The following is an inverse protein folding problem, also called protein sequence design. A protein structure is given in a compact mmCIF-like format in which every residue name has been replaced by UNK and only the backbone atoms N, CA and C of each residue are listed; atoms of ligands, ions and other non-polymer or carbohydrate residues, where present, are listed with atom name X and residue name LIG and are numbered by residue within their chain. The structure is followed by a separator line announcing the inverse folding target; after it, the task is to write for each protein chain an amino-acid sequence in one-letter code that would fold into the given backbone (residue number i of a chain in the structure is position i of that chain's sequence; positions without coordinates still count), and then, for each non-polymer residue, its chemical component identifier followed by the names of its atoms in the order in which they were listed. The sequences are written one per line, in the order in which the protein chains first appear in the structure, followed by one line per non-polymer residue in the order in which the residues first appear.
data_IF_908564150765
#
_entry.id   IF_908564150765
#
_cell.length_a   1.000
_cell.length_b   1.000
_cell.length_c   1.000
_cell.angle_alpha   90.00
_cell.angle_beta   90.00
_cell.angle_gamma   90.00
#
_symmetry.space_group_name_H-M   'P 1'
#
loop_
_entity.id
_entity.type
_entity.pdbx_description
1 polymer ?
#
# COMPACT_ATOMS: atom_id res chain seq x y z
N UNK A 1 16.81 4.40 3.55
CA UNK A 1 15.63 3.27 3.65
C UNK A 1 14.52 4.07 2.22
N UNK A 2 15.79 3.84 1.04
CA UNK A 2 15.43 4.35 0.00
C UNK A 2 15.18 3.81 -1.39
N UNK A 3 14.70 2.06 -1.28
CA UNK A 3 14.71 1.64 -2.72
C UNK A 3 13.63 0.90 -2.83
N UNK A 4 12.12 1.31 -2.12
CA UNK A 4 11.04 0.85 -2.40
C UNK A 4 10.01 0.76 -3.51
N UNK A 5 10.21 2.47 -3.69
CA UNK A 5 9.60 3.07 -5.18
C UNK A 5 10.22 2.89 -6.12
N UNK A 6 9.95 2.40 -7.08
CA UNK A 6 10.15 2.16 -8.88
C UNK A 6 9.57 3.18 -9.81
N UNK A 7 10.36 3.75 -10.50
CA UNK A 7 10.38 4.89 -11.45
C UNK A 7 9.22 4.18 -12.31
N UNK A 8 8.21 3.35 -12.56
CA UNK A 8 6.96 2.68 -13.21
C UNK A 8 5.94 3.05 -11.86
N UNK A 9 6.30 3.67 -10.87
CA UNK A 9 5.09 4.41 -10.17
C UNK A 9 4.67 3.25 -9.16
N UNK A 10 5.48 2.07 -8.93
CA UNK A 10 5.03 0.38 -8.23
C UNK A 10 5.67 0.55 -6.96
N UNK A 11 5.28 0.44 -5.94
CA UNK A 11 6.04 -0.16 -4.37
C UNK A 11 6.17 -1.54 -4.43
N UNK A 12 7.63 -1.83 -3.97
CA UNK A 12 7.70 -3.61 -3.66
C UNK A 12 7.50 -3.32 -2.61
N UNK A 13 7.35 -2.70 -1.39
CA UNK A 13 7.11 -2.80 0.02
C UNK A 13 5.73 -4.12 0.46
N UNK A 14 4.86 -4.44 -0.25
CA UNK A 14 3.93 -5.44 -0.82
C UNK A 14 2.92 -5.09 0.38
N UNK A 15 2.87 -3.82 1.15
CA UNK A 15 1.74 -2.86 2.00
C UNK A 15 0.63 -2.52 0.72
N UNK A 16 0.97 -2.34 -0.45
CA UNK A 16 -0.22 -1.58 -1.59
C UNK A 16 -0.59 -2.99 -1.84
N UNK A 17 -2.24 -2.88 -1.96
CA UNK A 17 -2.86 -3.93 -2.89
C UNK A 17 -2.87 -4.15 -3.77
N UNK A 18 -2.65 -2.59 -4.55
CA UNK A 18 -2.80 -2.93 -6.09
C UNK A 18 -1.62 -3.26 -6.91
N UNK A 19 -0.75 -3.03 -6.32
CA UNK A 19 0.72 -3.26 -6.62
C UNK A 19 1.45 -1.70 -6.85
N UNK A 20 0.61 -0.83 -6.81
CA UNK A 20 1.19 0.65 -7.12
C UNK A 20 1.81 1.00 -6.36
N UNK A 21 2.35 2.01 -6.28
CA UNK A 21 2.82 2.63 -4.80
C UNK A 21 1.81 4.31 -4.70
N UNK A 22 1.52 3.71 -3.29
CA UNK A 22 -0.03 4.31 -3.50
C UNK A 22 0.39 5.58 -1.73
N UNK A 23 1.59 6.03 -1.69
CA UNK A 23 2.45 6.59 -0.59
C UNK A 23 2.70 5.49 0.78
N UNK A 24 2.16 4.19 0.63
CA UNK A 24 1.77 3.47 1.84
C UNK A 24 3.41 2.84 2.11
N UNK A 25 4.34 3.02 1.62
CA UNK A 25 5.72 2.86 2.03
C UNK A 25 5.89 3.52 3.20
N UNK A 26 5.70 4.73 3.24
CA UNK A 26 6.38 5.65 3.94
C UNK A 26 5.34 5.67 5.73
N UNK A 27 4.25 5.18 5.35
CA UNK A 27 3.54 4.55 6.68
C UNK A 27 4.37 4.11 8.04
N UNK A 28 4.20 4.05 9.16
CA UNK A 28 5.05 3.44 9.95
C UNK A 28 3.88 2.18 10.19
N UNK A 29 4.47 1.23 10.93
CA UNK A 29 3.10 -0.10 11.27
C UNK A 29 1.95 0.68 12.21
N UNK A 30 2.49 1.54 13.04
CA UNK A 30 0.98 2.11 13.78
C UNK A 30 -0.10 2.95 12.76
N UNK A 31 0.57 3.63 11.57
CA UNK A 31 -0.04 4.18 10.70
C UNK A 31 -1.31 3.26 9.56
N UNK A 32 -0.24 2.16 9.42
CA UNK A 32 -0.55 1.25 8.61
C UNK A 32 -1.87 0.17 9.42
N UNK A 33 -1.60 0.27 10.55
CA UNK A 33 -2.65 -0.64 11.22
C UNK A 33 -4.16 0.25 11.52
N UNK A 34 -3.46 1.26 11.82
CA UNK A 34 -4.98 2.54 11.61
C UNK A 34 -5.92 2.53 10.75
N UNK A 35 -4.95 2.59 9.48
CA UNK A 35 -6.01 2.51 8.45
C UNK A 35 -6.58 1.07 8.36
N UNK A 36 -7.87 1.45 8.48
CA UNK A 36 -8.74 0.31 8.94
C UNK A 36 -9.08 -0.57 7.96
N UNK A 37 -9.35 -2.08 8.23
CA UNK A 37 -8.88 -2.93 7.21
C UNK A 37 -9.88 -3.17 6.27
N UNK A 38 -10.94 -2.13 6.99
CA UNK A 38 -12.15 -1.65 5.49
C UNK A 38 -11.18 -0.75 4.89
N UNK A 39 -10.59 0.46 4.66
CA UNK A 39 -9.75 0.88 3.82
C UNK A 39 -8.54 0.03 2.68
N UNK A 40 -8.60 -0.64 3.63
CA UNK A 40 -7.72 -2.48 3.04
C UNK A 40 -8.53 -2.86 2.08
N UNK A 41 -9.91 -3.44 2.47
CA UNK A 41 -10.73 -4.16 2.20
C UNK A 41 -11.58 -3.31 0.49
N UNK A 42 -11.59 -2.32 0.75
CA UNK A 42 -12.06 -1.07 -0.27
C UNK A 42 -11.41 -0.90 -1.37
N UNK A 43 -10.24 -1.48 -1.32
CA UNK A 43 -8.95 -1.31 -2.49
C UNK A 43 -8.82 -2.54 -3.22
N UNK A 44 -9.41 -3.78 -2.32
CA UNK A 44 -9.33 -4.97 -3.01
C UNK A 44 -11.09 -5.71 -3.20
N UNK A 45 -11.61 -4.63 -3.19
CA UNK A 45 -13.03 -4.81 -3.18
C UNK A 45 -13.62 -5.27 -4.65
N UNK A 46 -12.54 -4.75 -5.95
CA UNK A 46 -13.54 -5.47 -6.99
C UNK A 46 -12.57 -6.70 -7.47
N UNK A 47 -13.02 -7.75 -7.03
CA UNK A 47 -12.62 -8.75 -7.51
C UNK A 47 -14.06 -9.80 -7.24
N UNK A 48 -15.04 -9.87 -7.83
CA UNK A 48 -16.46 -10.54 -8.08
C UNK A 48 -16.47 -10.88 -9.62
#
# INVERSE_FOLDING_TARGET
MDNVKKENGTCGCGRSPTGDCIGWHELTPEQYEAKTDADKEAMFGDSK
#
